data_IF_491564630926
#
_entry.id   IF_491564630926
#
_cell.length_a   1.000
_cell.length_b   1.000
_cell.length_c   1.000
_cell.angle_alpha   90.00
_cell.angle_beta   90.00
_cell.angle_gamma   90.00
#
_symmetry.space_group_name_H-M   'P 1'
#
loop_
_entity.id
_entity.type
_entity.pdbx_description
1 polymer ?
#
# COMPACT_ATOMS: atom_id res chain seq x y z
N UNK A 1 25.29 -26.24 -32.32
CA UNK A 1 24.70 -25.86 -30.97
C UNK A 1 24.75 -26.73 -29.44
N UNK A 2 25.66 -26.61 -28.86
CA UNK A 2 25.66 -28.02 -27.68
C UNK A 2 24.44 -27.45 -26.71
N UNK A 3 23.73 -28.14 -26.27
CA UNK A 3 22.74 -27.93 -25.04
C UNK A 3 23.98 -28.03 -23.91
N UNK A 4 24.25 -26.54 -23.06
CA UNK A 4 24.71 -26.53 -21.96
C UNK A 4 23.45 -27.43 -20.99
N UNK A 5 23.38 -28.57 -20.82
CA UNK A 5 22.79 -29.16 -19.97
C UNK A 5 23.18 -28.84 -18.07
N UNK A 6 22.28 -27.97 -17.98
CA UNK A 6 22.76 -27.66 -16.47
C UNK A 6 22.23 -28.46 -15.64
N UNK A 7 21.63 -29.62 -16.14
CA UNK A 7 21.48 -30.45 -14.72
C UNK A 7 22.58 -31.18 -13.92
N UNK A 8 24.05 -31.12 -14.83
CA UNK A 8 24.98 -31.30 -14.12
C UNK A 8 25.98 -30.67 -13.05
N UNK A 9 24.89 -29.47 -12.84
CA UNK A 9 25.49 -28.27 -11.59
C UNK A 9 25.28 -29.26 -10.14
N UNK A 10 26.09 -29.55 -9.46
CA UNK A 10 26.34 -29.71 -8.13
C UNK A 10 27.08 -29.05 -6.86
N UNK A 11 26.29 -29.34 -6.10
CA UNK A 11 27.92 -28.77 -4.98
C UNK A 11 27.70 -29.89 -4.13
N UNK A 12 29.18 -30.76 -3.93
CA UNK A 12 28.87 -31.94 -2.91
C UNK A 12 27.95 -32.90 -3.55
N UNK A 13 27.45 -33.15 -4.38
CA UNK A 13 26.37 -34.12 -5.08
C UNK A 13 25.05 -33.99 -4.89
N UNK A 14 25.41 -33.00 -4.28
CA UNK A 14 23.60 -31.87 -4.23
C UNK A 14 23.28 -31.31 -5.58
N UNK A 15 22.60 -32.01 -6.56
CA UNK A 15 22.12 -30.31 -7.30
C UNK A 15 21.75 -29.46 -7.26
N UNK A 16 22.03 -28.56 -7.77
CA UNK A 16 22.30 -26.80 -7.11
C UNK A 16 20.53 -26.81 -7.94
N UNK A 17 19.78 -27.70 -8.71
CA UNK A 17 18.21 -27.38 -9.03
C UNK A 17 17.96 -28.86 -8.77
N UNK A 18 17.03 -28.69 -7.47
CA UNK A 18 16.29 -29.79 -7.06
C UNK A 18 15.72 -30.81 -8.05
N UNK A 19 15.76 -32.26 -7.67
CA UNK A 19 15.83 -33.11 -8.84
C UNK A 19 14.11 -33.27 -8.90
N UNK A 20 13.67 -32.66 -9.98
CA UNK A 20 12.65 -32.81 -10.96
C UNK A 20 11.69 -31.35 -10.91
N UNK A 21 11.41 -30.78 -12.03
CA UNK A 21 10.02 -30.27 -12.33
C UNK A 21 11.12 -28.71 -12.31
N UNK A 22 11.26 -28.01 -13.75
CA UNK A 22 12.15 -26.76 -13.97
C UNK A 22 12.52 -26.08 -13.22
N UNK A 23 13.59 -25.35 -13.90
CA UNK A 23 14.32 -24.38 -13.46
C UNK A 23 13.82 -23.30 -14.24
N UNK A 24 13.07 -22.59 -13.31
CA UNK A 24 11.97 -21.52 -13.39
C UNK A 24 12.91 -20.44 -13.75
N UNK A 25 13.57 -20.25 -14.68
CA UNK A 25 14.52 -18.88 -15.09
C UNK A 25 14.19 -17.52 -14.59
N UNK A 26 15.20 -17.19 -14.36
CA UNK A 26 15.40 -16.14 -13.72
C UNK A 26 13.68 -14.93 -13.61
N UNK A 27 12.99 -14.79 -12.71
CA UNK A 27 12.14 -14.06 -12.29
C UNK A 27 11.86 -12.49 -13.21
N UNK A 28 11.15 -12.59 -14.22
CA UNK A 28 10.99 -12.34 -14.94
C UNK A 28 10.66 -10.44 -14.92
N UNK A 29 10.86 -9.43 -15.71
CA UNK A 29 11.16 -8.15 -15.42
C UNK A 29 10.17 -7.82 -16.58
N UNK A 30 9.15 -7.03 -16.46
CA UNK A 30 8.25 -6.56 -17.38
C UNK A 30 8.32 -5.34 -17.83
N UNK A 31 8.15 -4.68 -18.65
CA UNK A 31 8.39 -3.05 -18.81
C UNK A 31 7.27 -2.65 -19.31
N UNK A 32 6.24 -1.59 -18.64
CA UNK A 32 4.94 -0.37 -19.08
C UNK A 32 5.61 0.55 -19.50
N UNK A 33 5.04 1.18 -21.08
CA UNK A 33 5.17 2.50 -21.43
C UNK A 33 4.65 3.10 -22.37
N UNK A 34 3.53 4.04 -22.10
CA UNK A 34 2.34 4.46 -22.57
C UNK A 34 3.17 5.36 -24.05
N UNK A 35 4.15 6.23 -23.19
CA UNK A 35 4.63 7.57 -23.97
C UNK A 35 5.93 7.20 -25.12
N UNK A 36 6.64 6.02 -24.99
CA UNK A 36 7.18 5.04 -26.14
C UNK A 36 7.57 4.48 -26.83
N UNK A 37 6.18 4.43 -27.23
CA UNK A 37 5.28 3.54 -28.14
C UNK A 37 5.25 2.15 -27.92
N UNK A 38 4.65 2.21 -26.86
CA UNK A 38 4.21 0.65 -26.04
C UNK A 38 3.43 0.28 -26.39
N UNK A 39 3.08 -1.26 -26.59
CA UNK A 39 1.84 -1.86 -27.29
C UNK A 39 1.32 -3.20 -26.16
N UNK A 40 0.41 -3.38 -26.06
CA UNK A 40 -0.12 -4.76 -25.25
C UNK A 40 0.12 -6.11 -26.59
N UNK A 41 0.74 -5.75 -27.17
CA UNK A 41 0.78 -6.97 -28.19
C UNK A 41 2.25 -7.14 -28.30
N UNK A 42 2.94 -6.05 -27.57
CA UNK A 42 4.61 -6.87 -27.12
C UNK A 42 4.49 -7.76 -26.14
N UNK A 43 6.01 -7.91 -25.87
CA UNK A 43 6.15 -9.13 -24.94
C UNK A 43 6.19 -8.47 -23.32
N UNK A 44 6.64 -7.06 -23.24
CA UNK A 44 6.79 -6.34 -22.20
C UNK A 44 8.08 -6.72 -21.59
N UNK A 45 8.82 -7.97 -22.26
CA UNK A 45 10.44 -8.42 -21.95
C UNK A 45 11.58 -7.11 -21.98
N UNK A 46 11.19 -6.08 -22.25
CA UNK A 46 12.42 -4.80 -22.36
C UNK A 46 11.18 -3.58 -22.60
N UNK A 47 12.60 -2.23 -22.43
CA UNK A 47 11.80 -1.01 -22.93
C UNK A 47 11.14 -0.83 -24.33
N UNK A 48 11.76 -1.29 -25.39
CA UNK A 48 11.73 -1.16 -26.49
C UNK A 48 10.53 -2.18 -26.66
N UNK A 49 10.16 -3.39 -26.32
CA UNK A 49 9.06 -4.19 -25.81
C UNK A 49 8.27 -3.71 -24.92
N UNK A 50 7.98 -2.62 -24.53
CA UNK A 50 7.07 -2.10 -23.28
C UNK A 50 5.72 -2.64 -23.41
N UNK A 51 5.06 -2.79 -22.90
CA UNK A 51 3.40 -3.41 -22.82
C UNK A 51 2.94 -1.43 -22.73
N UNK A 52 1.70 -1.27 -23.34
CA UNK A 52 1.03 0.26 -23.24
C UNK A 52 0.36 0.16 -22.05
N UNK A 53 -0.11 -1.07 -21.33
CA UNK A 53 -1.19 -0.52 -20.05
C UNK A 53 -0.46 -1.06 -18.83
N UNK A 54 -1.18 -0.87 -17.90
CA UNK A 54 -0.53 -1.27 -16.52
C UNK A 54 -1.09 -2.62 -15.82
N UNK A 55 -2.56 -2.70 -16.76
CA UNK A 55 -3.48 -4.29 -16.37
C UNK A 55 -2.59 -4.95 -17.56
N UNK A 56 -2.50 -4.91 -18.66
CA UNK A 56 -1.56 -6.14 -19.10
C UNK A 56 -0.21 -6.29 -18.39
N UNK A 57 0.33 -5.74 -17.74
CA UNK A 57 1.40 -6.61 -16.96
C UNK A 57 0.82 -7.07 -16.01
N UNK A 58 -0.22 -6.84 -15.45
CA UNK A 58 -0.68 -7.41 -13.97
C UNK A 58 -0.99 -8.31 -14.43
N UNK A 59 -2.06 -8.52 -15.56
CA UNK A 59 -2.62 -9.90 -16.41
C UNK A 59 -1.28 -11.22 -16.94
N UNK A 60 -0.16 -10.55 -17.22
CA UNK A 60 0.98 -11.29 -17.63
C UNK A 60 1.64 -11.97 -16.31
N UNK A 61 1.80 -11.35 -15.29
CA UNK A 61 3.07 -11.42 -14.19
C UNK A 61 2.70 -12.96 -13.59
N UNK A 62 3.73 -14.10 -13.63
CA UNK A 62 4.05 -14.93 -12.54
C UNK A 62 4.43 -14.63 -11.30
N UNK A 63 4.29 -15.59 -10.09
CA UNK A 63 4.54 -15.46 -9.04
C UNK A 63 6.47 -14.93 -9.45
N UNK A 64 6.12 -14.16 -8.38
CA UNK A 64 7.74 -13.23 -7.91
C UNK A 64 8.23 -12.22 -9.11
N UNK A 65 7.39 -12.12 -9.94
CA UNK A 65 7.76 -11.11 -11.21
C UNK A 65 7.80 -9.54 -10.89
N UNK A 66 8.73 -8.74 -11.87
CA UNK A 66 8.94 -7.73 -11.35
C UNK A 66 7.90 -6.97 -12.54
N UNK A 67 7.31 -5.91 -12.52
CA UNK A 67 6.81 -4.39 -13.24
C UNK A 67 7.18 -3.48 -13.05
N UNK A 68 8.02 -2.71 -13.84
CA UNK A 68 8.73 -1.34 -14.19
C UNK A 68 8.13 -0.37 -15.29
N UNK A 69 6.79 0.30 -14.60
CA UNK A 69 6.25 1.45 -15.04
C UNK A 69 7.06 2.53 -15.63
N UNK A 70 7.24 2.43 -16.82
CA UNK A 70 8.06 4.03 -17.01
C UNK A 70 7.48 5.49 -16.59
N UNK A 71 7.79 6.77 -17.01
CA UNK A 71 7.05 7.83 -16.55
C UNK A 71 6.03 7.88 -17.68
N UNK A 72 4.84 8.48 -16.93
CA UNK A 72 3.83 8.94 -17.88
C UNK A 72 2.48 8.47 -16.97
N UNK A 73 1.34 9.15 -17.65
CA UNK A 73 -0.16 9.18 -17.11
C UNK A 73 -1.13 7.82 -17.29
N UNK A 74 -0.92 7.01 -16.33
CA UNK A 74 -1.96 6.00 -16.86
C UNK A 74 -3.26 5.87 -15.97
N UNK A 75 -4.41 6.06 -17.19
CA UNK A 75 -5.74 6.61 -16.59
C UNK A 75 -6.16 5.08 -16.90
N UNK A 76 -6.57 4.32 -15.80
CA UNK A 76 -6.44 2.81 -15.22
C UNK A 76 -7.22 2.41 -14.35
N UNK A 77 -8.31 1.36 -14.17
CA UNK A 77 -8.53 0.59 -13.33
C UNK A 77 -7.40 -0.24 -13.12
N UNK A 78 -6.96 -0.86 -12.34
CA UNK A 78 -6.08 -1.42 -11.69
C UNK A 78 -6.50 -2.83 -10.75
N UNK A 79 -6.06 -4.09 -11.30
CA UNK A 79 -6.65 -5.23 -10.25
C UNK A 79 -5.53 -6.06 -10.64
N UNK A 80 -5.27 -6.97 -9.65
CA UNK A 80 -4.12 -8.06 -9.56
C UNK A 80 -4.99 -8.95 -9.41
N UNK A 81 -4.35 -10.43 -9.85
CA UNK A 81 -4.97 -11.59 -9.43
C UNK A 81 -5.28 -11.74 -8.15
N UNK A 82 -6.25 -12.58 -8.35
CA UNK A 82 -6.39 -13.47 -6.88
C UNK A 82 -5.57 -14.75 -6.59
N UNK A 83 -5.71 -14.76 -5.09
CA UNK A 83 -4.71 -15.87 -4.81
C UNK A 83 -5.29 -17.24 -5.22
N UNK A 84 -4.73 -18.02 -6.08
CA UNK A 84 -5.36 -19.56 -6.16
C UNK A 84 -5.79 -20.42 -5.28
N UNK A 85 -6.77 -21.07 -5.47
CA UNK A 85 -7.28 -21.78 -4.51
C UNK A 85 -6.89 -23.47 -5.18
N UNK A 86 -6.81 -23.72 -3.97
CA UNK A 86 -6.03 -25.36 -3.86
C UNK A 86 -6.21 -26.31 -5.35
N UNK A 87 -7.37 -26.27 -6.20
CA UNK A 87 -7.59 -26.52 -7.19
C UNK A 87 -7.19 -25.92 -8.70
N UNK A 88 -6.97 -24.79 -8.58
CA UNK A 88 -6.28 -23.98 -9.27
C UNK A 88 -4.71 -23.78 -9.29
N UNK A 89 -4.46 -24.31 -8.51
CA UNK A 89 -3.09 -25.04 -7.80
C UNK A 89 -2.61 -25.91 -8.87
N UNK A 90 -3.35 -26.99 -8.90
CA UNK A 90 -3.27 -28.47 -9.34
C UNK A 90 -3.25 -28.01 -11.18
N UNK A 91 -4.09 -26.78 -11.68
CA UNK A 91 -4.26 -26.81 -13.57
C UNK A 91 -2.68 -25.99 -14.09
N UNK A 92 -1.77 -25.42 -12.85
CA UNK A 92 -0.66 -24.91 -13.25
C UNK A 92 -0.72 -23.65 -13.38
N UNK A 93 0.66 -22.61 -12.87
CA UNK A 93 0.44 -21.67 -12.81
C UNK A 93 -0.33 -20.76 -14.00
N UNK A 94 -1.15 -20.08 -13.57
CA UNK A 94 -2.03 -19.28 -14.42
C UNK A 94 -1.65 -18.06 -13.99
N UNK A 95 -1.03 -17.52 -15.61
CA UNK A 95 -0.77 -16.27 -16.03
C UNK A 95 -1.63 -14.92 -15.00
N UNK A 96 -1.30 -13.86 -14.66
CA UNK A 96 -2.36 -13.01 -14.09
C UNK A 96 -2.40 -12.94 -12.94
N UNK A 97 -1.84 -14.41 -11.97
CA UNK A 97 -1.95 -14.41 -10.72
C UNK A 97 -0.56 -14.50 -9.87
N UNK A 98 0.35 -13.88 -10.12
CA UNK A 98 1.55 -13.27 -9.65
C UNK A 98 1.06 -13.07 -7.84
N UNK A 99 1.66 -13.88 -7.19
CA UNK A 99 1.80 -13.66 -5.73
C UNK A 99 3.60 -13.51 -5.93
N UNK A 100 3.85 -12.25 -4.39
CA UNK A 100 5.02 -11.27 -4.16
C UNK A 100 5.58 -10.74 -5.15
N UNK A 101 5.22 -10.36 -6.07
CA UNK A 101 5.29 -9.51 -7.26
C UNK A 101 5.26 -7.92 -6.93
N UNK A 102 6.00 -7.28 -7.94
CA UNK A 102 6.98 -5.88 -7.68
C UNK A 102 6.00 -4.90 -8.58
N UNK A 103 5.39 -4.14 -8.36
CA UNK A 103 4.87 -3.16 -8.89
C UNK A 103 5.83 -1.79 -8.61
N UNK A 104 6.50 -1.14 -9.71
CA UNK A 104 7.65 -0.21 -9.79
C UNK A 104 7.72 1.00 -9.88
N UNK A 105 7.16 1.62 -9.81
CA UNK A 105 7.62 3.06 -10.58
C UNK A 105 8.63 4.20 -10.81
N UNK A 106 9.12 3.84 -12.06
CA UNK A 106 10.50 4.26 -12.16
C UNK A 106 10.31 6.21 -12.36
N UNK A 107 11.18 6.75 -11.37
CA UNK A 107 11.31 8.17 -11.83
C UNK A 107 13.06 8.12 -11.78
N UNK A 108 13.27 9.10 -12.58
CA UNK A 108 14.05 9.68 -13.21
C UNK A 108 14.87 10.59 -11.68
N UNK A 109 13.74 11.49 -10.81
CA UNK A 109 13.94 12.04 -9.64
C UNK A 109 13.82 11.53 -8.40
N UNK A 110 14.34 12.22 -7.63
CA UNK A 110 13.87 11.85 -6.38
C UNK A 110 12.64 12.37 -5.65
N UNK A 111 11.86 13.09 -6.58
CA UNK A 111 10.59 13.26 -6.04
C UNK A 111 9.27 12.92 -7.17
N UNK A 112 8.27 12.90 -6.31
CA UNK A 112 7.15 12.36 -7.15
C UNK A 112 6.66 12.92 -8.42
N UNK A 113 6.56 14.12 -8.50
CA UNK A 113 5.99 15.17 -9.76
C UNK A 113 6.37 14.04 -10.84
N UNK A 114 7.82 13.79 -11.08
CA UNK A 114 8.92 12.64 -12.24
C UNK A 114 7.65 11.05 -11.90
N UNK A 115 7.10 10.61 -11.08
CA UNK A 115 6.93 9.66 -11.12
C UNK A 115 6.13 9.04 -11.94
N UNK A 116 5.78 8.11 -12.19
CA UNK A 116 4.76 6.99 -12.92
C UNK A 116 3.58 7.71 -12.38
N UNK A 117 2.23 8.68 -13.01
CA UNK A 117 1.27 8.21 -12.20
C UNK A 117 0.20 7.28 -12.85
N UNK A 118 -0.66 6.56 -11.98
CA UNK A 118 -2.01 5.61 -11.62
C UNK A 118 -3.00 6.65 -10.92
N UNK A 119 -4.15 6.65 -12.15
CA UNK A 119 -5.62 7.63 -11.83
C UNK A 119 -6.25 6.95 -12.81
N UNK A 120 -7.66 6.91 -12.07
CA UNK A 120 -8.60 6.23 -12.54
C UNK A 120 -10.15 6.96 -12.73
N UNK A 121 -10.05 7.75 -13.96
CA UNK A 121 -11.21 9.17 -14.31
C UNK A 121 -12.32 8.28 -14.30
N UNK A 122 -12.53 7.08 -15.30
CA UNK A 122 -14.15 6.22 -15.47
C UNK A 122 -14.22 4.97 -14.43
N UNK A 123 -13.92 4.93 -13.01
CA UNK A 123 -13.85 4.18 -12.25
C UNK A 123 -15.15 4.34 -11.57
N UNK A 124 -15.32 3.47 -10.56
CA UNK A 124 -16.32 3.22 -9.62
C UNK A 124 -16.07 3.21 -8.17
N UNK A 125 -15.00 2.11 -8.22
CA UNK A 125 -14.66 1.19 -6.77
C UNK A 125 -13.33 2.01 -5.86
N UNK A 126 -12.34 1.93 -6.93
CA UNK A 126 -10.54 1.89 -6.62
C UNK A 126 -9.64 2.20 -7.85
N UNK A 127 -8.49 2.89 -7.49
CA UNK A 127 -7.79 2.98 -9.00
C UNK A 127 -6.67 1.77 -9.24
N UNK A 128 -6.53 1.10 -8.00
CA UNK A 128 -5.74 -0.25 -7.65
C UNK A 128 -6.30 -1.19 -6.87
N UNK A 129 -6.64 -2.20 -7.05
CA UNK A 129 -7.47 -3.47 -6.44
C UNK A 129 -5.84 -4.52 -6.50
N UNK A 130 -5.49 -4.61 -5.24
CA UNK A 130 -4.77 -5.63 -4.84
C UNK A 130 -5.41 -7.28 -4.37
N UNK A 131 -5.30 -8.27 -4.75
CA UNK A 131 -6.17 -9.22 -4.32
C UNK A 131 -5.46 -10.43 -4.01
N UNK A 132 -4.01 -10.36 -4.50
CA UNK A 132 -2.76 -11.39 -4.60
C UNK A 132 -1.93 -11.35 -2.84
N UNK A 133 -1.53 -12.13 -2.18
CA UNK A 133 -0.25 -11.39 -1.35
C UNK A 133 1.15 -11.19 -1.60
N UNK A 134 1.56 -10.25 -1.09
CA UNK A 134 2.89 -10.36 -0.95
C UNK A 134 3.82 -9.47 -1.78
N UNK A 135 2.51 -8.54 -2.21
CA UNK A 135 2.75 -7.46 -3.36
C UNK A 135 3.47 -6.19 -2.55
N UNK A 136 4.98 -5.96 -3.74
CA UNK A 136 5.24 -4.40 -3.59
C UNK A 136 5.15 -3.58 -4.60
N UNK A 137 4.72 -2.65 -3.90
CA UNK A 137 3.82 -1.24 -4.49
C UNK A 137 5.01 0.00 -4.48
N UNK A 138 5.86 0.56 -5.28
CA UNK A 138 6.65 1.43 -4.85
C UNK A 138 6.44 2.50 -5.74
N UNK A 139 7.56 3.58 -5.56
CA UNK A 139 7.72 4.74 -6.34
C UNK A 139 6.61 5.26 -7.63
N UNK A 140 5.47 5.44 -7.01
CA UNK A 140 4.39 6.27 -7.60
C UNK A 140 3.99 6.91 -7.52
N UNK A 141 3.54 7.82 -8.29
CA UNK A 141 2.19 9.26 -7.09
C UNK A 141 0.74 8.35 -7.90
N UNK A 142 0.24 8.01 -6.67
CA UNK A 142 -1.53 7.23 -6.82
C UNK A 142 -2.41 8.67 -6.65
N UNK A 143 -2.89 8.62 -7.48
CA UNK A 143 -4.05 9.81 -7.67
C UNK A 143 -5.19 9.52 -7.43
N UNK A 144 -5.77 10.32 -6.71
CA UNK A 144 -7.49 9.96 -6.52
C UNK A 144 -8.55 11.10 -7.59
N UNK A 145 -9.46 10.52 -7.87
CA UNK A 145 -10.30 10.99 -9.19
C UNK A 145 -11.71 10.99 -8.86
N UNK A 146 -12.40 11.87 -9.74
CA UNK A 146 -13.91 11.36 -9.35
C UNK A 146 -14.70 10.02 -10.01
N UNK A 147 -13.74 9.57 -10.83
CA UNK A 147 -13.91 8.04 -10.91
C UNK A 147 -14.04 7.32 -9.74
N UNK A 148 -12.59 7.57 -8.75
CA UNK A 148 -12.53 6.58 -8.11
C UNK A 148 -12.50 6.75 -6.74
N UNK A 149 -13.45 7.08 -5.59
CA UNK A 149 -13.67 6.99 -4.50
C UNK A 149 -12.31 6.42 -3.47
N UNK A 150 -11.73 5.30 -4.05
CA UNK A 150 -10.38 5.03 -3.34
C UNK A 150 -8.88 4.71 -3.98
N UNK A 151 -8.05 5.29 -3.76
CA UNK A 151 -7.15 5.46 -4.65
C UNK A 151 -6.58 3.64 -4.71
N UNK A 152 -6.13 2.94 -3.51
CA UNK A 152 -5.32 1.88 -3.45
C UNK A 152 -6.80 0.85 -2.38
N UNK A 153 -7.04 -0.54 -2.50
CA UNK A 153 -7.56 -1.48 -2.14
C UNK A 153 -7.11 -2.56 -1.84
N UNK A 154 -6.90 -2.85 -0.71
CA UNK A 154 -6.53 -4.27 0.04
C UNK A 154 -7.33 -4.93 0.17
N UNK A 155 -7.99 -5.93 -0.92
CA UNK A 155 -8.66 -6.97 -0.20
C UNK A 155 -8.43 -8.48 0.39
N UNK A 156 -9.36 -8.70 1.53
CA UNK A 156 -8.57 -9.85 1.92
C UNK A 156 -10.28 -10.51 2.09
N UNK A 157 -10.57 -11.35 1.63
CA UNK A 157 -11.72 -12.57 1.68
C UNK A 157 -11.42 -13.84 2.35
N UNK A 158 -11.59 -14.22 3.30
CA UNK A 158 -11.39 -15.36 4.20
C UNK A 158 -12.36 -16.70 3.34
N UNK A 159 -11.44 -17.46 2.23
CA UNK A 159 -12.46 -18.55 1.36
C UNK A 159 -12.04 -19.58 2.05
N UNK A 160 -13.15 -20.67 2.15
CA UNK A 160 -12.74 -21.90 2.31
C UNK A 160 -11.54 -22.60 0.84
N UNK A 161 -10.71 -23.67 1.56
CA UNK A 161 -10.13 -23.93 0.53
C UNK A 161 -9.61 -24.14 -0.77
N UNK A 162 -11.00 -24.34 -0.99
CA UNK A 162 -10.95 -24.89 -2.24
C UNK A 162 -10.90 -23.37 -3.75
N UNK A 163 -11.98 -21.93 -3.14
CA UNK A 163 -11.98 -21.00 -4.24
C UNK A 163 -10.78 -20.19 -4.32
N UNK A 164 -10.42 -19.69 -5.51
CA UNK A 164 -10.29 -18.02 -5.63
C UNK A 164 -10.59 -17.06 -4.64
N UNK A 165 -9.48 -16.89 -4.26
CA UNK A 165 -9.98 -15.36 -3.19
C UNK A 165 -9.07 -14.71 -3.35
N UNK A 166 -9.52 -13.51 -2.21
CA UNK A 166 -8.63 -12.19 -2.23
C UNK A 166 -7.91 -12.24 -1.05
N UNK A 167 -6.80 -11.96 -1.01
CA UNK A 167 -5.52 -12.51 -0.04
C UNK A 167 -5.03 -11.49 -0.17
N UNK A 168 -4.77 -10.33 -0.28
CA UNK A 168 -3.48 -9.11 -0.03
C UNK A 168 -2.75 -8.88 1.08
N UNK A 169 -2.89 -10.00 2.18
CA UNK A 169 -1.41 -10.20 3.11
C UNK A 169 -0.35 -9.87 3.00
N UNK A 170 0.54 -9.52 3.54
CA UNK A 170 1.70 -9.18 3.24
C UNK A 170 2.17 -8.09 2.03
N UNK A 171 1.32 -7.29 1.65
CA UNK A 171 1.80 -6.11 0.75
C UNK A 171 2.06 -5.21 1.14
N UNK A 172 3.07 -4.73 0.47
CA UNK A 172 4.08 -3.53 1.08
C UNK A 172 3.89 -2.83 0.13
N UNK A 173 3.42 -1.28 0.54
CA UNK A 173 3.31 -0.17 -0.52
C UNK A 173 4.71 1.07 0.64
N UNK A 174 5.75 1.44 -0.63
CA UNK A 174 6.83 1.97 -0.38
C UNK A 174 6.72 3.18 -0.60
N UNK A 175 7.79 4.48 -0.54
CA UNK A 175 7.95 5.44 -1.62
C UNK A 175 6.86 5.83 -2.31
N UNK A 176 5.38 6.14 -2.43
CA UNK A 176 4.52 6.51 -3.03
C UNK A 176 3.89 7.48 -2.83
N UNK A 177 3.43 8.46 -3.60
CA UNK A 177 2.79 9.53 -2.69
C UNK A 177 1.69 9.31 -3.35
N UNK A 178 0.00 9.63 -1.86
CA UNK A 178 -0.73 9.53 -2.26
C UNK A 178 -1.35 10.67 -2.35
N UNK A 179 -2.43 11.32 -3.52
CA UNK A 179 -2.54 12.82 -3.68
C UNK A 179 -4.07 12.85 -3.84
N UNK A 180 -4.87 12.82 -2.45
CA UNK A 180 -6.44 13.05 -2.47
C UNK A 180 -7.21 14.60 -2.53
N UNK A 181 -6.31 15.53 -3.58
CA UNK A 181 -7.15 16.53 -3.91
C UNK A 181 -8.82 16.31 -4.80
N UNK A 182 -9.15 15.75 -4.80
CA UNK A 182 -10.35 15.07 -5.63
C UNK A 182 -11.72 14.92 -4.03
N UNK A 183 -12.21 15.59 -3.70
CA UNK A 183 -13.67 15.25 -2.74
C UNK A 183 -13.90 14.03 -2.45
N UNK A 184 -14.14 13.46 -1.38
CA UNK A 184 -14.88 12.16 -0.81
C UNK A 184 -14.13 11.08 -1.84
N UNK A 185 -12.49 11.24 -1.73
CA UNK A 185 -11.57 10.53 -2.21
C UNK A 185 -10.79 9.98 -1.06
N UNK A 186 -10.73 8.49 -0.94
CA UNK A 186 -10.20 8.09 0.00
C UNK A 186 -8.27 7.26 -0.19
N UNK A 187 -7.47 7.57 0.43
CA UNK A 187 -6.24 7.05 -0.22
C UNK A 187 -6.31 5.10 -0.01
N UNK A 188 -5.77 5.30 0.84
CA UNK A 188 -5.76 3.67 1.20
C UNK A 188 -6.58 2.50 2.25
N UNK A 189 -7.26 1.64 1.65
CA UNK A 189 -8.59 1.03 2.04
C UNK A 189 -8.24 -0.67 2.43
N UNK A 190 -8.14 -0.74 4.02
CA UNK A 190 -7.81 -2.23 4.23
C UNK A 190 -9.46 -2.84 4.15
N UNK A 191 -9.76 -3.21 3.18
CA UNK A 191 -11.11 -4.27 3.10
C UNK A 191 -10.95 -5.50 3.39
N UNK A 192 -11.67 -6.23 4.08
CA UNK A 192 -11.67 -7.44 5.02
C UNK A 192 -10.15 -7.34 6.19
N UNK A 193 -9.78 -6.61 5.97
CA UNK A 193 -8.86 -6.33 7.53
C UNK A 193 -7.56 -7.60 7.03
N UNK A 194 -6.42 -7.31 5.85
CA UNK A 194 -5.56 -8.27 5.76
C UNK A 194 -4.54 -8.10 6.87
N UNK A 195 -4.12 -8.91 7.22
CA UNK A 195 -2.55 -8.57 8.17
C UNK A 195 -1.27 -8.70 7.30
N UNK A 196 -0.55 -8.26 8.20
CA UNK A 196 0.95 -8.26 7.70
C UNK A 196 1.20 -7.14 6.58
N UNK A 197 0.58 -5.97 6.53
CA UNK A 197 0.52 -4.49 5.95
C UNK A 197 1.54 -4.22 6.30
N UNK A 198 2.45 -3.53 5.08
CA UNK A 198 3.79 -2.31 5.67
C UNK A 198 3.37 -0.80 4.39
N UNK A 199 3.04 -0.28 5.02
CA UNK A 199 3.26 1.49 4.65
C UNK A 199 4.29 2.00 5.11
N UNK A 200 4.80 2.28 4.26
CA UNK A 200 6.39 2.62 4.75
C UNK A 200 6.93 3.57 3.89
N UNK A 201 7.08 5.12 4.54
CA UNK A 201 7.92 6.32 3.80
C UNK A 201 7.25 6.59 2.55
N UNK A 202 5.78 6.73 2.72
CA UNK A 202 4.97 7.24 1.96
C UNK A 202 4.40 8.78 2.25
N UNK A 203 3.81 9.61 1.20
CA UNK A 203 3.24 10.77 1.47
C UNK A 203 1.98 10.76 1.39
N UNK A 204 1.37 11.01 1.96
CA UNK A 204 -0.23 11.28 1.60
C UNK A 204 -0.61 12.91 1.82
N UNK A 205 -1.32 12.97 0.84
CA UNK A 205 -1.59 14.57 0.93
C UNK A 205 -2.54 15.18 0.03
N UNK A 206 -3.21 16.76 0.35
CA UNK A 206 -4.48 16.90 0.16
C UNK A 206 -5.87 15.94 0.24
N UNK A 207 -5.59 15.18 1.12
CA UNK A 207 -7.70 14.78 1.52
C UNK A 207 -8.46 15.67 2.23
N UNK A 208 -9.33 16.38 1.29
CA UNK A 208 -10.14 17.01 1.79
C UNK A 208 -11.65 16.49 2.15
N UNK A 209 -12.46 17.92 3.13
CA UNK A 209 -13.60 16.64 3.95
C UNK A 209 -13.89 15.98 4.66
N UNK A 210 -13.72 14.61 3.89
CA UNK A 210 -14.40 13.37 4.24
C UNK A 210 -13.74 12.03 3.87
N UNK A 211 -12.94 12.41 2.90
CA UNK A 211 -11.36 11.67 2.40
C UNK A 211 -10.25 11.33 3.73
N UNK A 212 -10.30 9.92 3.43
CA UNK A 212 -8.82 8.92 4.77
C UNK A 212 -8.36 9.10 4.05
N UNK A 213 -7.12 9.15 4.76
CA UNK A 213 -5.70 8.77 3.55
C UNK A 213 -5.21 7.40 4.23
N UNK A 214 -5.95 6.37 5.45
CA UNK A 214 -5.85 4.82 5.56
C UNK A 214 -6.96 4.97 6.36
N UNK A 215 -8.14 4.05 5.94
CA UNK A 215 -9.12 3.57 6.56
C UNK A 215 -9.08 1.58 6.34
N UNK A 216 -10.48 1.31 6.82
CA UNK A 216 -10.92 -0.23 6.49
C UNK A 216 -12.14 0.24 6.52
N UNK A 217 -12.99 -0.58 5.38
CA UNK A 217 -14.35 0.06 4.91
C UNK A 217 -14.58 -1.44 5.05
N UNK A 218 -14.44 -2.48 5.29
CA UNK A 218 -15.39 -3.10 5.54
C UNK A 218 -14.31 -4.56 6.58
N UNK A 219 -15.08 -5.76 6.78
CA UNK A 219 -14.57 -6.90 7.85
C UNK A 219 -15.60 -7.34 8.85
N UNK A 220 -16.60 -8.36 8.60
CA UNK A 220 -17.51 -8.55 9.72
C UNK A 220 -16.95 -10.06 10.65
N UNK A 221 -15.89 -10.00 10.98
CA UNK A 221 -14.96 -10.57 11.65
C UNK A 221 -13.41 -10.36 12.38
N UNK A 222 -13.07 -9.56 11.46
CA UNK A 222 -11.05 -9.39 11.75
C UNK A 222 -11.17 -8.07 12.01
N UNK A 223 -9.70 -7.76 12.36
CA UNK A 223 -8.64 -6.44 12.37
C UNK A 223 -7.62 -6.22 11.36
N UNK A 224 -7.26 -5.32 11.37
CA UNK A 224 -5.82 -5.24 10.89
C UNK A 224 -4.75 -5.50 11.61
N UNK A 225 -3.67 -7.09 11.46
CA UNK A 225 -3.20 -7.48 12.49
C UNK A 225 -1.96 -7.49 12.06
N UNK A 226 -1.00 -7.35 12.66
CA UNK A 226 0.91 -7.05 12.52
C UNK A 226 1.30 -6.51 11.33
N UNK A 227 0.39 -5.34 11.37
CA UNK A 227 0.75 -3.76 9.84
C UNK A 227 1.56 -3.11 10.76
N UNK A 228 2.43 -2.71 9.86
CA UNK A 228 3.52 -1.35 10.29
C UNK A 228 3.14 -0.43 9.06
N UNK A 229 3.06 0.58 9.88
CA UNK A 229 2.56 1.92 9.02
C UNK A 229 3.82 2.95 9.84
N UNK A 230 4.64 3.31 8.62
CA UNK A 230 6.35 3.42 9.65
C UNK A 230 6.82 5.14 8.60
N UNK A 231 7.44 5.83 8.61
CA UNK A 231 8.23 6.77 8.41
C UNK A 231 6.85 7.48 7.42
N UNK A 232 6.22 7.22 7.06
CA UNK A 232 4.95 8.56 6.24
C UNK A 232 5.01 9.91 6.86
N UNK A 233 4.34 10.76 5.75
CA UNK A 233 4.28 11.93 5.86
C UNK A 233 2.23 12.32 5.64
N UNK A 234 1.86 12.73 6.47
CA UNK A 234 0.34 12.95 6.44
C UNK A 234 0.32 14.91 6.56
N UNK A 235 -0.02 15.67 5.47
CA UNK A 235 -0.13 16.61 5.22
C UNK A 235 -1.17 16.99 4.52
N UNK A 236 -1.77 18.31 5.25
CA UNK A 236 -2.65 18.48 4.36
C UNK A 236 -4.33 17.73 4.50
N UNK A 237 -4.46 16.88 5.25
CA UNK A 237 -5.69 16.27 5.27
C UNK A 237 -6.48 16.45 6.35
N UNK A 238 -7.75 16.27 5.85
CA UNK A 238 -8.82 16.34 7.13
C UNK A 238 -8.70 15.15 8.03
N UNK A 239 -8.44 13.40 7.27
CA UNK A 239 -8.79 12.77 8.01
C UNK A 239 -7.20 11.69 7.45
N UNK A 240 -6.02 11.58 8.46
CA UNK A 240 -4.81 10.76 8.63
C UNK A 240 -5.30 9.61 8.62
N UNK A 241 -5.38 9.24 9.55
CA UNK A 241 -5.39 7.35 9.94
C UNK A 241 -6.64 7.24 10.85
N UNK A 242 -7.86 6.50 9.87
CA UNK A 242 -9.12 6.73 10.84
C UNK A 242 -9.74 4.96 10.37
N UNK A 243 -8.86 3.90 11.54
CA UNK A 243 -9.80 2.83 11.81
C UNK A 243 -10.95 2.60 12.04
N UNK A 244 -11.65 3.09 12.47
CA UNK A 244 -12.79 3.09 13.56
C UNK A 244 -14.17 2.63 12.69
N UNK A 245 -14.57 1.38 13.19
CA UNK A 245 -14.19 1.45 14.40
C UNK A 245 -13.65 -0.53 14.83
N UNK A 246 -12.88 -0.51 13.93
CA UNK A 246 -12.26 -1.88 13.75
C UNK A 246 -10.97 -1.64 14.20
N UNK A 247 -10.54 -0.59 14.11
CA UNK A 247 -8.74 -0.25 14.35
C UNK A 247 -7.64 -1.50 13.70
N UNK A 248 -6.06 -1.62 14.34
CA UNK A 248 -5.07 -2.33 14.07
C UNK A 248 -5.09 -2.92 15.40
N UNK A 249 -4.69 -4.28 14.78
CA UNK A 249 -4.52 -5.36 16.34
C UNK A 249 -2.83 -5.56 16.02
N UNK A 250 -2.09 -5.75 17.13
CA UNK A 250 -0.66 -5.72 17.31
C UNK A 250 0.27 -5.04 16.27
N UNK A 251 0.02 -4.29 15.97
CA UNK A 251 0.59 -3.42 14.69
C UNK A 251 1.79 -2.17 15.52
N UNK A 252 2.38 -1.56 14.27
CA UNK A 252 3.39 -0.53 14.81
C UNK A 252 2.67 0.92 14.14
N UNK A 253 2.39 1.62 14.84
CA UNK A 253 2.54 2.75 14.37
C UNK A 253 3.66 3.88 14.73
N UNK A 254 4.42 4.01 13.88
CA UNK A 254 5.83 4.58 14.00
C UNK A 254 6.78 5.71 13.38
N UNK A 255 6.90 6.78 14.19
CA UNK A 255 8.00 7.51 13.51
C UNK A 255 7.51 8.33 11.66
N UNK A 256 6.17 8.42 12.36
CA UNK A 256 5.00 8.95 11.05
C UNK A 256 5.12 10.32 11.69
N UNK A 257 4.76 11.49 10.33
CA UNK A 257 4.72 13.03 10.44
C UNK A 257 3.40 13.28 10.25
N UNK A 258 2.22 13.32 10.91
CA UNK A 258 0.79 13.52 11.40
C UNK A 258 0.99 15.29 11.28
N UNK A 259 0.74 16.60 10.32
CA UNK A 259 0.32 17.33 10.67
C UNK A 259 -0.74 18.44 10.45
N UNK A 260 -1.41 19.64 10.79
CA UNK A 260 -2.30 20.26 9.65
C UNK A 260 -1.90 21.10 8.71
N UNK A 261 -2.42 20.83 7.53
CA UNK A 261 -2.19 21.16 6.11
C UNK A 261 -2.36 23.02 6.26
N UNK A 262 -1.50 23.66 5.53
CA UNK A 262 -2.28 25.03 5.00
C UNK A 262 -3.78 25.00 4.14
N UNK A 263 -4.16 24.25 3.37
CA UNK A 263 -5.32 23.88 3.12
C UNK A 263 -6.70 23.12 3.77
N UNK A 264 -6.08 22.12 4.44
CA UNK A 264 -7.14 21.29 4.87
C UNK A 264 -6.84 20.90 6.57
N UNK A 265 -7.83 21.63 7.49
CA UNK A 265 -7.50 21.15 9.23
C UNK A 265 -7.69 19.86 9.14
N UNK A 266 -7.05 19.37 10.07
CA UNK A 266 -6.95 18.29 10.76
C UNK A 266 -8.16 17.97 11.80
N UNK A 267 -9.01 16.57 11.68
CA UNK A 267 -10.17 16.79 11.94
C UNK A 267 -9.45 15.68 12.95
N UNK A 268 -9.22 14.07 11.87
CA UNK A 268 -8.69 12.89 12.63
C UNK A 268 -7.34 12.52 12.40
N UNK A 269 -6.36 12.75 13.17
CA UNK A 269 -4.84 12.30 13.26
C UNK A 269 -5.04 10.89 13.19
N UNK A 270 -4.71 10.30 14.54
CA UNK A 270 -4.83 8.62 13.98
C UNK A 270 -6.41 8.32 15.12
N UNK A 271 -7.07 7.23 14.73
CA UNK A 271 -8.08 6.87 15.26
C UNK A 271 -7.75 5.21 15.32
N UNK A 272 -7.74 4.95 16.45
CA UNK A 272 -7.62 3.34 16.27
C UNK A 272 -8.85 2.81 17.35
N UNK A 273 -10.27 2.96 17.44
CA UNK A 273 -10.96 2.67 17.70
C UNK A 273 -11.50 1.05 17.57
N UNK A 274 -11.50 0.56 18.39
CA UNK A 274 -12.20 -0.59 18.15
C UNK A 274 -10.21 -1.64 18.08
N UNK A 275 -9.54 -1.05 17.70
CA UNK A 275 -8.06 -1.96 17.53
C UNK A 275 -7.74 -2.46 19.28
N UNK A 276 -6.26 -2.91 19.62
CA UNK A 276 -5.71 -3.43 20.45
C UNK A 276 -4.10 -3.41 20.17
N UNK A 277 -3.74 -3.67 21.57
CA UNK A 277 -1.91 -4.24 21.34
C UNK A 277 -1.21 -3.24 20.40
N UNK A 278 -1.49 -2.42 20.10
CA UNK A 278 -0.21 -1.52 19.28
C UNK A 278 0.82 -0.77 19.48
N UNK A 279 1.76 -0.76 18.88
CA UNK A 279 2.94 0.25 19.47
C UNK A 279 2.67 1.42 19.12
N UNK A 280 2.63 2.48 19.14
CA UNK A 280 2.66 3.67 18.64
C UNK A 280 2.99 4.68 19.37
N UNK A 281 4.39 4.97 18.24
CA UNK A 281 5.87 5.24 19.10
C UNK A 281 6.82 6.38 17.93
N UNK A 282 7.31 7.51 18.37
CA UNK A 282 8.17 8.52 17.90
C UNK A 282 7.20 8.89 16.49
N UNK A 283 6.12 9.54 16.76
CA UNK A 283 5.37 9.52 15.74
C UNK A 283 5.88 11.17 16.52
N UNK A 284 5.27 12.32 15.23
CA UNK A 284 4.54 13.94 15.36
C UNK A 284 3.34 13.62 15.17
N UNK A 285 2.55 14.38 16.10
CA UNK A 285 1.20 14.22 16.51
C UNK A 285 0.61 15.90 16.12
N UNK A 286 0.97 16.46 14.99
CA UNK A 286 0.10 18.27 14.96
C UNK A 286 -1.08 18.38 14.91
N UNK A 287 -1.48 19.38 15.45
CA UNK A 287 -2.91 19.52 15.99
C UNK A 287 -2.26 19.81 17.40
N UNK A 288 -3.33 20.80 18.09
CA UNK A 288 -3.55 21.36 19.57
C UNK A 288 -3.19 20.55 20.31
N UNK A 289 -2.82 19.94 21.56
CA UNK A 289 -3.62 18.72 22.30
C UNK A 289 -3.75 19.35 23.87
N UNK A 290 -3.44 20.37 23.92
CA UNK A 290 -3.94 20.98 25.25
C UNK A 290 -4.58 22.06 25.42
N UNK A 291 -6.09 22.46 24.29
CA UNK A 291 -7.61 22.79 24.89
C UNK A 291 -7.79 21.66 25.18
N UNK A 292 -8.76 22.38 26.16
CA UNK A 292 -9.62 21.64 27.33
C UNK A 292 -10.70 20.81 27.19
N UNK A 293 -10.57 20.19 25.60
CA UNK A 293 -11.76 19.26 25.74
C UNK A 293 -11.26 18.23 24.54
N UNK A 294 -11.45 16.51 25.67
CA UNK A 294 -11.70 15.45 24.46
C UNK A 294 -11.00 14.91 23.43
N UNK A 295 -10.07 15.59 23.35
CA UNK A 295 -9.16 15.16 21.92
C UNK A 295 -9.09 14.19 21.02
N UNK A 296 -10.16 14.43 20.29
CA UNK A 296 -11.13 13.77 19.07
C UNK A 296 -9.86 13.06 18.24
N UNK A 297 -9.02 13.88 17.87
CA UNK A 297 -7.62 13.71 16.70
C UNK A 297 -7.41 12.22 17.08
N UNK A 298 -7.02 12.04 18.17
CA UNK A 298 -5.89 10.71 18.38
C UNK A 298 -6.79 9.99 19.80
N UNK A 299 -6.93 8.57 19.05
CA UNK A 299 -7.80 7.80 19.96
C UNK A 299 -7.36 6.62 19.83
N UNK A 300 -7.12 6.32 21.01
CA UNK A 300 -6.00 4.95 21.41
C UNK A 300 -7.07 3.65 21.27
N UNK A 301 -6.47 2.29 20.93
CA UNK A 301 -7.27 1.34 20.68
C UNK A 301 -6.81 0.59 22.28
N UNK A 302 -7.80 -0.87 22.69
CA UNK A 302 -7.20 -1.19 23.74
C UNK A 302 -6.24 -1.63 24.21
N UNK A 303 -5.45 -1.61 25.36
CA UNK A 303 -4.04 -1.83 25.38
C UNK A 303 -2.81 -1.36 24.80
N UNK A 304 -3.07 -0.53 23.48
CA UNK A 304 -2.31 0.18 22.63
C UNK A 304 -0.95 0.88 23.84
N UNK A 305 -0.01 1.04 23.13
CA UNK A 305 1.37 1.39 24.04
C UNK A 305 1.86 2.81 23.09
N UNK A 306 1.36 3.86 23.65
CA UNK A 306 1.55 5.39 23.07
C UNK A 306 3.24 5.52 23.71
N UNK A 307 4.47 5.61 22.90
CA UNK A 307 5.74 6.11 23.34
C UNK A 307 6.27 7.07 23.01
N UNK A 308 7.10 8.18 23.17
CA UNK A 308 7.74 9.10 22.88
C UNK A 308 7.00 9.67 21.67
N UNK A 309 6.08 9.87 21.39
CA UNK A 309 5.16 10.60 20.31
C UNK A 309 5.19 12.18 20.69
N UNK A 310 5.61 12.93 19.89
CA UNK A 310 5.51 14.51 19.86
C UNK A 310 4.21 15.19 19.51
N UNK A 311 3.48 16.29 20.46
CA UNK A 311 3.08 17.13 20.27
C UNK A 311 3.00 18.24 19.60
N UNK A 312 2.59 19.00 19.11
CA UNK A 312 2.59 20.61 18.64
C UNK A 312 1.09 21.12 19.77
N UNK A 313 1.94 22.26 20.70
CA UNK A 313 0.88 22.69 21.69
C UNK A 313 0.84 24.44 21.71
N UNK A 314 -0.19 24.83 21.27
CA UNK A 314 -0.42 26.44 20.80
C UNK A 314 -1.20 27.55 22.07
N UNK A 315 -1.17 26.18 22.83
CA UNK A 315 -1.67 26.74 24.00
C UNK A 315 -1.00 27.29 25.26
N UNK A 316 0.38 26.85 25.01
CA UNK A 316 1.49 26.84 25.98
C UNK A 316 1.74 28.30 25.96
N UNK A 317 1.68 29.04 26.74
CA UNK A 317 2.62 30.28 27.13
C UNK A 317 4.18 30.13 26.65
N UNK A 318 4.47 29.88 25.54
CA UNK A 318 6.66 29.90 25.66
C UNK A 318 7.34 29.48 27.02
N UNK A 319 7.14 28.84 27.43
CA UNK A 319 8.43 27.96 28.41
C UNK A 319 9.69 27.64 27.29
N UNK A 320 10.36 27.96 26.71
CA UNK A 320 11.64 27.48 25.87
C UNK A 320 11.10 25.89 25.31
N UNK A 321 11.06 25.77 24.62
CA UNK A 321 10.87 24.35 24.35
C UNK A 321 9.96 23.36 24.43
N UNK A 322 8.83 23.33 24.19
CA UNK A 322 7.83 22.29 24.30
C UNK A 322 7.36 21.03 23.77
N UNK A 323 8.18 20.14 23.77
CA UNK A 323 7.66 18.89 23.25
C UNK A 323 7.00 18.24 24.60
N UNK A 324 5.89 18.43 24.79
CA UNK A 324 5.08 17.75 25.03
C UNK A 324 4.58 16.03 24.94
N UNK A 325 5.10 15.04 25.79
CA UNK A 325 4.89 13.78 25.78
C UNK A 325 3.21 13.60 25.87
N UNK A 326 2.14 13.98 24.54
CA UNK A 326 0.88 13.46 24.28
C UNK A 326 0.63 11.87 24.43
N UNK A 327 0.63 11.31 25.72
CA UNK A 327 -0.08 10.24 25.99
C UNK A 327 -1.69 10.46 25.67
N UNK A 328 -2.55 9.53 24.29
CA UNK A 328 -4.46 10.15 24.73
C UNK A 328 -4.89 9.36 26.15
N UNK A 329 -5.70 9.74 26.54
CA UNK A 329 -6.24 9.74 27.45
C UNK A 329 -6.89 8.31 27.46
N UNK A 330 -5.97 6.78 28.29
CA UNK A 330 -6.58 5.94 28.14
C UNK A 330 -8.41 5.35 28.75
#
# INVERSE_FOLDING_TARGET
MAPTNLSALNVGGVPIFGGSKELVAYRKVYFVSKHTGGSDGNSGLSVDQAFKTVQKALDTVSDEDTIIVLRGSYDEQLTTGQFPGRQSVLDKAVAGRGRWCQLIGASQGQWAFDAPQLYNEAGSTATLIVRAPGWRISGFRLVGDTGSPIIVRLQFNQAGSTADTNWAPGTTIDNCVFYGAVANCDGLDFEGAPPDVRILDNIFELFPSTGTCILSSSSGVAQANRCTISGNQFIDNVNSIDMNPRGFNASNIINNYIMNGHVNTLVVGFDNTGGNDCLVAGNYLGGDTADSYGDAHYVAGTGDHWIGNATSDSAATNTTGPWTHGDPAT
#
